data_IF_173825178663
#
_entry.id   IF_173825178663
#
_cell.length_a   1.000
_cell.length_b   1.000
_cell.length_c   1.000
_cell.angle_alpha   90.00
_cell.angle_beta   90.00
_cell.angle_gamma   90.00
#
_symmetry.space_group_name_H-M   'P 1'
#
loop_
_entity.id
_entity.type
_entity.pdbx_description
1 polymer ?
#
# COMPACT_ATOMS: atom_id res chain seq x y z
N UNK A 1 36.49 57.04 -36.18
CA UNK A 1 35.94 57.37 -35.02
C UNK A 1 35.49 55.64 -34.61
N UNK A 2 35.76 55.41 -33.09
CA UNK A 2 35.03 54.51 -32.48
C UNK A 2 34.50 53.57 -32.52
N UNK A 3 35.35 52.05 -32.51
CA UNK A 3 35.73 51.30 -30.97
C UNK A 3 34.67 50.30 -31.14
N UNK A 4 35.03 48.98 -30.66
CA UNK A 4 34.26 47.74 -30.46
C UNK A 4 33.68 47.92 -28.73
N UNK A 5 33.08 47.13 -28.76
CA UNK A 5 32.95 46.22 -27.55
C UNK A 5 31.10 45.07 -27.92
N UNK A 6 31.38 43.80 -28.70
CA UNK A 6 31.60 42.58 -27.76
C UNK A 6 30.70 41.88 -27.21
N UNK A 7 29.98 40.86 -28.22
CA UNK A 7 28.77 40.20 -27.19
C UNK A 7 29.56 39.01 -26.33
N UNK A 8 28.64 38.91 -24.66
CA UNK A 8 28.81 38.06 -24.45
C UNK A 8 27.57 37.41 -24.08
N UNK A 9 27.63 35.98 -24.92
CA UNK A 9 27.16 34.73 -24.66
C UNK A 9 27.30 34.06 -23.74
N UNK A 10 26.54 34.21 -22.16
CA UNK A 10 26.67 33.45 -21.22
C UNK A 10 26.15 32.03 -21.22
N UNK A 11 26.77 31.18 -21.70
CA UNK A 11 26.06 29.82 -21.53
C UNK A 11 26.81 29.50 -20.06
N UNK A 12 25.25 28.90 -19.13
CA UNK A 12 25.50 28.47 -17.98
C UNK A 12 25.08 27.03 -17.95
N UNK A 13 25.81 26.44 -17.68
CA UNK A 13 25.63 24.72 -18.10
C UNK A 13 24.81 24.44 -16.53
N UNK A 14 23.63 24.66 -16.40
CA UNK A 14 22.93 24.30 -14.95
C UNK A 14 22.62 23.23 -15.54
N UNK A 15 23.74 21.63 -15.01
CA UNK A 15 23.35 20.68 -14.51
C UNK A 15 22.10 20.88 -13.30
N UNK A 16 21.04 20.91 -13.38
CA UNK A 16 20.02 20.71 -12.56
C UNK A 16 20.14 19.15 -12.08
N UNK A 17 20.45 18.83 -11.34
CA UNK A 17 20.07 17.33 -10.95
C UNK A 17 18.89 17.37 -10.58
N UNK A 18 17.44 16.91 -11.50
CA UNK A 18 16.07 17.06 -10.54
C UNK A 18 16.03 16.07 -9.75
N UNK A 19 15.94 16.35 -8.69
CA UNK A 19 15.36 15.52 -7.50
C UNK A 19 13.78 15.57 -7.99
N UNK A 20 13.51 14.18 -8.70
CA UNK A 20 12.26 13.86 -8.92
C UNK A 20 11.46 14.01 -7.35
N UNK A 21 10.39 15.03 -7.68
CA UNK A 21 9.53 15.09 -7.02
C UNK A 21 8.49 14.22 -7.35
N UNK A 22 8.07 13.53 -6.33
CA UNK A 22 6.69 12.81 -6.50
C UNK A 22 5.49 13.39 -7.35
N UNK A 23 5.55 14.75 -7.51
CA UNK A 23 4.44 15.23 -8.62
C UNK A 23 5.58 15.49 -9.84
N UNK A 24 4.64 15.44 -10.88
CA UNK A 24 5.12 15.21 -11.86
C UNK A 24 5.38 16.56 -12.71
N UNK A 25 6.54 16.76 -13.68
CA UNK A 25 7.03 17.82 -14.22
C UNK A 25 6.47 18.93 -14.48
N UNK A 26 4.58 18.75 -14.49
CA UNK A 26 3.82 19.33 -15.11
C UNK A 26 2.96 20.11 -14.22
N UNK A 27 3.15 19.35 -13.17
CA UNK A 27 2.43 20.15 -11.57
C UNK A 27 3.52 21.34 -11.37
N UNK A 28 5.01 20.75 -11.42
CA UNK A 28 6.25 21.32 -10.93
C UNK A 28 6.22 22.91 -11.59
N UNK A 29 5.65 23.02 -13.18
CA UNK A 29 5.57 24.30 -13.64
C UNK A 29 4.61 24.80 -13.39
N UNK A 30 3.38 24.24 -13.03
CA UNK A 30 2.17 25.10 -12.82
C UNK A 30 2.30 26.01 -11.46
N UNK A 31 3.16 25.00 -10.45
CA UNK A 31 3.56 26.04 -9.10
C UNK A 31 4.60 27.17 -9.31
N UNK A 32 5.67 27.41 -10.40
CA UNK A 32 5.88 28.15 -10.56
C UNK A 32 5.41 29.27 -11.41
N UNK A 33 4.24 29.01 -11.99
CA UNK A 33 3.53 29.93 -12.71
C UNK A 33 2.69 30.27 -11.66
N UNK A 34 1.99 29.64 -10.90
CA UNK A 34 1.32 30.25 -9.80
C UNK A 34 2.20 31.42 -9.20
N UNK A 35 3.47 30.85 -8.75
CA UNK A 35 4.09 31.88 -7.87
C UNK A 35 4.58 33.32 -8.47
N UNK A 36 5.01 33.22 -10.00
CA UNK A 36 4.71 34.34 -10.50
C UNK A 36 3.11 34.77 -10.61
N UNK A 37 2.44 34.48 -11.12
CA UNK A 37 0.89 35.09 -10.51
C UNK A 37 1.01 35.72 -9.70
N UNK A 38 1.53 35.47 -7.97
CA UNK A 38 1.23 35.76 -7.35
C UNK A 38 2.33 37.28 -7.16
N UNK A 39 3.62 37.13 -7.85
CA UNK A 39 4.12 38.09 -7.77
C UNK A 39 3.32 39.25 -8.49
N UNK A 40 3.05 38.90 -9.28
CA UNK A 40 2.23 39.93 -10.12
C UNK A 40 0.84 40.59 -9.87
N UNK A 41 -0.12 39.84 -8.99
CA UNK A 41 -1.02 40.06 -8.26
C UNK A 41 -0.71 41.22 -7.32
N UNK A 42 0.61 41.20 -6.10
CA UNK A 42 0.96 42.38 -5.31
C UNK A 42 1.47 43.11 -6.03
N UNK A 43 1.66 42.97 -7.46
CA UNK A 43 2.37 44.43 -7.84
C UNK A 43 1.37 45.00 -8.67
N UNK A 44 -0.31 44.42 -8.45
CA UNK A 44 -1.18 44.90 -9.22
C UNK A 44 -1.32 44.93 -10.75
N UNK A 45 -0.49 44.13 -11.39
CA UNK A 45 -0.54 44.22 -12.42
C UNK A 45 -1.32 42.95 -13.02
N UNK A 46 -2.04 42.01 -12.37
CA UNK A 46 -3.15 40.91 -12.47
C UNK A 46 -4.03 40.56 -11.32
N UNK A 47 -5.50 40.88 -11.94
CA UNK A 47 -6.50 41.01 -11.30
C UNK A 47 -6.27 39.87 -10.26
N UNK A 48 -6.61 39.39 -8.98
CA UNK A 48 -6.95 38.45 -7.99
C UNK A 48 -7.43 37.21 -8.50
N UNK A 49 -9.09 37.24 -9.32
CA UNK A 49 -9.53 36.14 -9.69
C UNK A 49 -8.67 35.27 -10.23
N UNK A 50 -7.25 35.72 -11.08
CA UNK A 50 -6.74 35.34 -12.13
C UNK A 50 -5.53 34.12 -11.14
N UNK A 51 -5.29 34.55 -10.24
CA UNK A 51 -4.69 33.78 -9.20
C UNK A 51 -5.03 32.87 -8.92
N UNK A 52 -6.69 32.76 -8.11
CA UNK A 52 -7.56 32.05 -7.80
C UNK A 52 -8.05 31.13 -8.62
N UNK A 53 -8.20 31.31 -9.69
CA UNK A 53 -8.60 30.34 -11.19
C UNK A 53 -7.61 29.33 -11.07
N UNK A 54 -5.98 30.01 -11.13
CA UNK A 54 -4.78 28.65 -11.19
C UNK A 54 -4.59 28.16 -10.12
N UNK A 55 -4.66 28.83 -8.61
CA UNK A 55 -4.72 27.63 -7.58
C UNK A 55 -5.80 26.58 -7.78
N UNK A 56 -6.55 26.84 -8.36
CA UNK A 56 -8.12 25.84 -8.04
C UNK A 56 -7.62 24.98 -9.46
N UNK A 57 -7.18 25.40 -10.51
CA UNK A 57 -6.77 24.54 -11.67
C UNK A 57 -5.53 23.59 -11.07
N UNK A 58 -4.77 24.40 -10.32
CA UNK A 58 -3.11 23.17 -9.92
C UNK A 58 -3.87 21.97 -9.14
N UNK A 59 -4.94 22.84 -7.76
CA UNK A 59 -5.69 21.25 -7.41
C UNK A 59 -6.20 20.13 -7.62
N UNK A 60 -7.17 21.06 -8.62
CA UNK A 60 -8.11 19.97 -9.55
C UNK A 60 -6.87 19.27 -10.20
N UNK A 61 -5.70 19.20 -10.78
CA UNK A 61 -5.12 18.32 -11.04
C UNK A 61 -4.10 17.76 -10.29
N UNK A 62 -3.47 18.43 -8.70
CA UNK A 62 -3.18 17.24 -7.98
C UNK A 62 -4.16 16.16 -7.44
N UNK A 63 -5.33 16.66 -7.43
CA UNK A 63 -6.53 15.22 -7.39
C UNK A 63 -6.94 14.45 -8.20
N UNK A 64 -7.00 14.86 -9.62
CA UNK A 64 -6.92 14.15 -10.28
C UNK A 64 -6.01 13.24 -10.68
N UNK A 65 -4.22 13.83 -9.99
CA UNK A 65 -3.36 12.61 -10.51
C UNK A 65 -3.53 11.64 -9.38
N UNK A 66 -3.42 12.03 -8.10
CA UNK A 66 -3.75 11.34 -6.92
C UNK A 66 -5.11 10.05 -7.01
N UNK A 67 -6.13 10.32 -7.84
CA UNK A 67 -7.47 9.78 -7.53
C UNK A 67 -6.98 8.71 -8.85
N UNK A 68 -5.70 8.71 -10.24
CA UNK A 68 -5.00 8.26 -10.96
C UNK A 68 -4.08 6.60 -10.01
N UNK A 69 -3.55 7.59 -9.44
CA UNK A 69 -2.35 6.46 -8.58
C UNK A 69 -3.86 5.66 -7.68
N UNK A 70 -3.93 6.11 -6.79
CA UNK A 70 -5.14 5.02 -5.99
C UNK A 70 -6.17 4.66 -6.74
N UNK A 71 -7.00 5.00 -7.90
CA UNK A 71 -7.89 4.00 -8.37
C UNK A 71 -7.01 3.29 -9.43
N UNK A 72 -5.86 2.88 -9.37
CA UNK A 72 -5.31 2.31 -10.58
C UNK A 72 -3.86 1.32 -10.16
N UNK A 73 -3.48 2.04 -8.73
CA UNK A 73 -2.68 1.65 -8.22
C UNK A 73 -2.47 -0.11 -7.52
N UNK A 74 -1.75 -0.76 -7.38
CA UNK A 74 -2.05 -2.40 -6.91
C UNK A 74 -1.78 -1.96 -5.30
N UNK A 75 -1.20 -0.98 -4.90
CA UNK A 75 -1.30 -1.47 -3.39
C UNK A 75 -1.99 0.56 -2.36
N UNK A 76 -3.24 0.12 -2.18
CA UNK A 76 -3.90 0.82 -1.05
C UNK A 76 -4.34 0.71 0.03
N UNK A 77 -3.87 1.39 0.92
CA UNK A 77 -4.10 1.20 2.18
C UNK A 77 -5.41 1.91 2.48
N UNK A 78 -5.68 1.52 3.61
CA UNK A 78 -7.14 2.09 4.54
C UNK A 78 -7.37 3.14 4.43
N UNK A 79 -6.45 3.88 4.98
CA UNK A 79 -6.05 5.48 5.29
C UNK A 79 -6.38 6.16 3.99
N UNK A 80 -5.61 5.83 2.50
CA UNK A 80 -5.70 5.94 1.20
C UNK A 80 -7.50 6.21 1.05
N UNK A 81 -7.53 4.93 1.22
CA UNK A 81 -9.23 4.53 0.45
C UNK A 81 -9.98 5.73 0.91
N UNK A 82 -9.60 6.02 2.35
CA UNK A 82 -10.36 7.43 2.87
C UNK A 82 -10.34 8.61 2.01
N UNK A 83 -9.00 8.95 1.73
CA UNK A 83 -8.41 10.03 1.24
C UNK A 83 -8.95 10.18 0.04
N UNK A 84 -8.98 9.05 -1.10
CA UNK A 84 -9.40 9.01 -2.59
C UNK A 84 -11.08 9.09 -2.41
N UNK A 85 -11.70 8.62 -1.11
CA UNK A 85 -12.96 9.17 -1.31
C UNK A 85 -13.16 10.56 -1.09
N UNK A 86 -12.06 11.21 -0.15
CA UNK A 86 -12.62 12.59 -0.07
C UNK A 86 -12.49 13.42 -1.25
N UNK A 87 -11.26 13.02 -1.98
CA UNK A 87 -10.64 13.99 -3.01
C UNK A 87 -11.50 13.78 -4.19
N UNK A 88 -12.37 12.42 -4.69
CA UNK A 88 -13.60 12.45 -5.51
C UNK A 88 -14.70 13.22 -5.47
N UNK A 89 -14.63 12.77 -4.04
CA UNK A 89 -16.19 13.98 -3.44
C UNK A 89 -16.35 15.30 -3.71
N UNK A 90 -14.86 15.71 -3.43
CA UNK A 90 -14.54 17.33 -4.02
C UNK A 90 -14.73 18.00 -5.24
N UNK A 91 -13.47 16.80 -5.73
CA UNK A 91 -14.00 17.02 -7.11
C UNK A 91 -15.18 17.21 -7.89
N UNK A 92 -16.34 16.11 -7.51
CA UNK A 92 -17.70 16.36 -8.04
C UNK A 92 -18.32 17.72 -7.19
N UNK A 93 -18.05 18.10 -6.51
CA UNK A 93 -18.78 18.97 -5.84
C UNK A 93 -18.30 20.04 -6.04
N UNK A 94 -17.41 20.73 -6.83
CA UNK A 94 -16.91 21.47 -7.84
C UNK A 94 -17.01 21.95 -9.37
N UNK A 95 -17.26 20.11 -9.82
CA UNK A 95 -17.87 19.83 -11.07
C UNK A 95 -19.52 20.77 -11.01
N UNK A 96 -19.79 19.97 -10.36
CA UNK A 96 -21.68 20.34 -9.77
C UNK A 96 -21.73 22.12 -9.63
N UNK A 97 -21.00 22.81 -8.67
CA UNK A 97 -20.46 24.24 -8.89
C UNK A 97 -20.27 24.79 -10.35
N UNK A 98 -19.35 24.41 -10.67
CA UNK A 98 -19.09 24.53 -12.51
C UNK A 98 -20.60 24.59 -13.08
N UNK A 99 -21.23 23.20 -13.17
CA UNK A 99 -22.75 22.99 -13.89
C UNK A 99 -23.54 24.24 -13.71
N UNK A 100 -23.88 24.54 -12.06
CA UNK A 100 -24.69 25.42 -11.56
C UNK A 100 -24.61 27.22 -11.77
N UNK A 101 -23.05 27.37 -11.79
CA UNK A 101 -22.90 28.47 -12.37
C UNK A 101 -23.26 28.79 -14.34
N UNK A 102 -22.95 27.84 -14.56
CA UNK A 102 -22.87 28.47 -16.42
C UNK A 102 -24.18 27.92 -16.57
N UNK A 103 -25.05 27.21 -15.94
CA UNK A 103 -26.64 27.24 -16.07
C UNK A 103 -27.13 28.73 -15.63
N UNK A 104 -26.18 29.06 -14.77
CA UNK A 104 -27.44 30.53 -14.58
C UNK A 104 -26.82 31.36 -15.55
N UNK A 105 -25.91 31.36 -16.15
CA UNK A 105 -25.20 32.05 -17.08
C UNK A 105 -26.41 31.84 -18.50
N UNK A 106 -26.34 30.98 -18.90
CA UNK A 106 -27.65 30.39 -19.79
C UNK A 106 -28.95 30.79 -19.71
N UNK A 107 -29.54 30.76 -18.50
CA UNK A 107 -31.07 31.19 -18.19
C UNK A 107 -30.55 32.63 -18.10
N UNK A 108 -29.90 33.28 -17.93
CA UNK A 108 -29.67 34.82 -18.01
C UNK A 108 -29.46 34.79 -19.83
N UNK A 109 -29.65 34.24 -20.38
CA UNK A 109 -29.42 34.81 -21.64
C UNK A 109 -28.20 34.85 -22.18
N UNK A 110 -26.99 35.36 -21.28
CA UNK A 110 -25.62 35.41 -21.49
C UNK A 110 -24.73 34.75 -22.00
N UNK A 111 -24.92 33.24 -21.93
CA UNK A 111 -24.48 32.35 -23.07
C UNK A 111 -25.21 31.37 -23.63
N UNK A 112 -24.95 30.79 -25.07
CA UNK A 112 -26.19 29.68 -25.08
C UNK A 112 -25.87 28.49 -24.32
N UNK A 113 -26.86 27.95 -24.94
CA UNK A 113 -27.13 26.65 -23.87
C UNK A 113 -26.17 25.61 -23.93
N UNK A 114 -25.66 25.39 -25.73
CA UNK A 114 -24.43 24.67 -25.81
C UNK A 114 -23.57 24.45 -25.12
N UNK A 115 -22.94 25.42 -24.19
CA UNK A 115 -21.81 25.71 -23.63
C UNK A 115 -22.24 25.04 -22.24
N UNK A 116 -23.67 24.74 -21.66
CA UNK A 116 -23.66 23.45 -20.57
C UNK A 116 -23.03 22.24 -21.13
N UNK A 117 -22.98 21.78 -22.20
CA UNK A 117 -22.25 20.39 -22.53
C UNK A 117 -21.29 20.03 -21.83
N UNK A 118 -20.35 20.95 -21.50
CA UNK A 118 -18.89 20.21 -20.85
C UNK A 118 -19.03 20.10 -20.12
N UNK A 119 -19.34 21.32 -18.61
CA UNK A 119 -19.59 21.08 -17.41
C UNK A 119 -20.43 19.68 -17.07
N UNK A 120 -21.56 19.60 -17.64
CA UNK A 120 -22.15 18.60 -17.58
C UNK A 120 -21.42 17.06 -17.73
N UNK A 121 -20.76 16.90 -18.81
CA UNK A 121 -19.98 15.98 -18.86
C UNK A 121 -18.85 15.61 -17.97
N UNK A 122 -18.22 16.79 -17.44
CA UNK A 122 -17.19 16.82 -16.46
C UNK A 122 -17.75 16.03 -15.32
N UNK A 123 -18.78 16.63 -14.73
CA UNK A 123 -19.95 16.23 -13.38
C UNK A 123 -19.93 14.86 -13.86
N UNK A 124 -20.47 14.52 -15.13
CA UNK A 124 -21.08 13.17 -15.32
C UNK A 124 -19.63 12.13 -14.65
N UNK A 125 -18.95 12.32 -15.34
CA UNK A 125 -16.67 11.44 -15.26
C UNK A 125 -16.46 11.69 -13.59
N UNK A 126 -16.77 13.16 -13.15
CA UNK A 126 -16.46 13.12 -11.85
C UNK A 126 -17.48 12.09 -10.78
N UNK A 127 -18.73 11.81 -11.12
CA UNK A 127 -19.69 11.22 -10.55
C UNK A 127 -19.22 9.74 -10.55
N UNK A 128 -19.00 8.98 -12.11
CA UNK A 128 -18.34 7.73 -12.64
C UNK A 128 -16.54 7.74 -11.61
N UNK A 129 -16.00 8.64 -11.64
CA UNK A 129 -14.81 8.39 -10.11
C UNK A 129 -15.05 8.00 -9.19
N UNK A 130 -16.18 8.66 -8.54
CA UNK A 130 -16.27 8.57 -7.38
C UNK A 130 -16.88 7.08 -6.90
N UNK A 131 -18.19 7.05 -8.04
CA UNK A 131 -18.51 5.37 -7.52
C UNK A 131 -17.70 4.25 -8.01
N UNK A 132 -16.55 4.53 -9.11
CA UNK A 132 -15.83 3.77 -8.86
C UNK A 132 -14.62 3.52 -7.36
N UNK A 133 -14.26 5.08 -6.51
CA UNK A 133 -13.77 5.09 -5.58
C UNK A 133 -13.88 4.39 -4.21
N UNK A 134 -15.53 4.91 -4.22
CA UNK A 134 -16.39 3.94 -3.14
C UNK A 134 -16.69 2.20 -3.63
N UNK A 135 -16.57 1.95 -4.51
CA UNK A 135 -16.37 0.57 -4.79
C UNK A 135 -15.10 0.05 -4.36
N UNK A 136 -14.29 0.46 -4.67
CA UNK A 136 -12.33 0.07 -4.65
C UNK A 136 -12.18 0.37 -3.34
N UNK A 137 -12.43 1.47 -2.19
CA UNK A 137 -12.76 1.58 -1.36
C UNK A 137 -13.31 0.28 0.04
N UNK A 138 -14.46 -0.09 -0.42
CA UNK A 138 -15.34 -1.33 -0.26
C UNK A 138 -14.53 -2.46 -0.12
N UNK A 139 -13.87 -2.71 -1.15
CA UNK A 139 -12.84 -3.75 -1.01
C UNK A 139 -12.19 -3.75 -0.14
N UNK A 140 -11.20 -2.43 -0.16
CA UNK A 140 -10.03 -3.04 0.63
C UNK A 140 -10.56 -2.50 2.31
N UNK A 141 -12.04 -2.35 2.25
CA UNK A 141 -12.24 -2.13 4.25
C UNK A 141 -12.60 -3.72 4.54
N UNK A 142 -13.12 -4.55 3.22
CA UNK A 142 -13.23 -6.24 3.16
C UNK A 142 -12.16 -6.83 3.33
N UNK A 143 -11.50 -6.27 2.76
CA UNK A 143 -9.64 -7.36 2.66
C UNK A 143 -9.63 -6.87 4.29
N UNK A 144 -9.12 -5.95 4.99
CA UNK A 144 -8.53 -5.38 6.00
C UNK A 144 -9.50 -6.25 7.60
N UNK A 145 -11.09 -5.94 6.78
CA UNK A 145 -11.55 -6.86 7.88
C UNK A 145 -11.47 -8.19 8.20
N UNK A 146 -11.95 -8.63 7.42
CA UNK A 146 -11.00 -9.99 7.31
C UNK A 146 -9.66 -10.41 7.74
N UNK A 147 -8.65 -9.73 7.25
CA UNK A 147 -7.08 -9.21 7.94
C UNK A 147 -7.09 -9.34 9.38
N UNK A 148 -7.86 -8.32 10.36
CA UNK A 148 -8.15 -8.02 11.58
C UNK A 148 -8.90 -9.34 12.56
N UNK A 149 -9.87 -9.94 11.34
CA UNK A 149 -10.42 -11.26 12.21
C UNK A 149 -9.83 -12.28 12.67
N UNK A 150 -8.84 -12.42 11.14
CA UNK A 150 -7.93 -13.80 11.13
C UNK A 150 -7.10 -13.25 12.68
N UNK A 151 -6.20 -11.95 12.68
CA UNK A 151 -5.66 -11.87 13.54
C UNK A 151 -6.01 -12.00 15.39
N UNK A 152 -7.62 -11.28 15.52
CA UNK A 152 -8.45 -11.61 16.38
C UNK A 152 -7.77 -13.15 16.69
N UNK A 153 -8.55 -13.97 15.90
CA UNK A 153 -8.68 -15.70 15.72
C UNK A 153 -7.36 -16.20 16.28
N UNK A 154 -6.06 -15.60 15.66
CA UNK A 154 -5.18 -16.30 16.12
C UNK A 154 -4.32 -15.63 17.66
N UNK A 155 -4.34 -14.78 17.91
CA UNK A 155 -4.44 -14.26 19.66
C UNK A 155 -5.46 -14.64 20.39
N UNK A 156 -6.56 -15.32 19.91
CA UNK A 156 -7.51 -15.70 21.13
C UNK A 156 -6.68 -17.51 21.21
N UNK A 157 -6.56 -17.83 20.51
CA UNK A 157 -5.87 -19.23 19.95
C UNK A 157 -4.90 -18.73 20.88
N UNK A 158 -3.73 -18.22 20.83
CA UNK A 158 -2.53 -18.15 21.52
C UNK A 158 -2.33 -17.65 23.46
N UNK A 159 -4.15 -17.05 23.43
CA UNK A 159 -4.12 -16.81 24.58
C UNK A 159 -4.64 -18.59 25.53
N UNK A 160 -4.91 -19.45 25.06
CA UNK A 160 -5.24 -20.75 25.34
C UNK A 160 -4.21 -20.91 26.68
N UNK A 161 -4.76 -21.37 28.01
CA UNK A 161 -3.66 -21.42 29.00
C UNK A 161 -2.91 -23.02 28.39
N UNK A 162 -1.35 -22.80 28.65
CA UNK A 162 -0.67 -23.94 27.91
C UNK A 162 -0.99 -25.09 29.37
N UNK A 163 -0.96 -26.38 28.58
CA UNK A 163 -1.87 -27.25 29.70
C UNK A 163 -0.66 -27.39 31.02
N UNK A 164 -0.84 -28.00 32.14
CA UNK A 164 -0.40 -27.55 33.55
C UNK A 164 1.30 -28.40 33.09
N UNK A 165 1.36 -29.52 32.25
CA UNK A 165 2.42 -30.27 31.90
C UNK A 165 2.99 -29.62 30.40
N UNK A 166 3.37 -28.76 30.26
CA UNK A 166 4.50 -28.33 29.24
C UNK A 166 5.85 -29.03 29.61
N UNK A 167 5.43 -30.55 28.88
CA UNK A 167 6.35 -31.46 28.37
C UNK A 167 7.21 -31.51 27.95
N UNK A 168 8.78 -31.13 27.83
CA UNK A 168 9.66 -31.20 27.35
C UNK A 168 10.90 -29.66 27.01
N UNK A 169 11.70 -29.95 26.02
CA UNK A 169 12.85 -28.55 25.64
C UNK A 169 12.04 -27.80 25.41
N UNK A 170 12.32 -26.21 25.86
CA UNK A 170 11.93 -25.14 25.47
C UNK A 170 11.76 -25.01 23.97
N UNK A 171 12.54 -25.27 23.24
CA UNK A 171 12.39 -25.36 21.75
C UNK A 171 12.60 -27.07 21.40
N UNK A 172 12.04 -27.30 20.54
CA UNK A 172 11.95 -28.64 19.76
C UNK A 172 12.56 -28.19 18.06
N UNK A 173 13.42 -28.92 17.92
CA UNK A 173 13.64 -28.94 16.24
C UNK A 173 13.32 -30.56 15.34
N UNK A 174 12.84 -30.47 14.28
CA UNK A 174 12.68 -31.63 13.14
C UNK A 174 13.13 -31.09 12.03
N UNK A 175 14.24 -32.02 11.68
CA UNK A 175 14.75 -31.57 10.33
C UNK A 175 14.42 -32.08 8.96
N UNK A 176 13.26 -32.90 9.23
CA UNK A 176 12.97 -33.67 7.36
C UNK A 176 13.33 -33.34 6.14
N UNK A 177 12.92 -33.59 5.39
CA UNK A 177 13.44 -33.76 4.05
C UNK A 177 12.57 -33.58 3.28
N UNK A 178 10.92 -33.14 3.67
CA UNK A 178 10.19 -32.44 3.14
C UNK A 178 9.76 -31.41 2.12
N UNK A 179 9.67 -30.82 1.45
CA UNK A 179 9.38 -29.80 1.07
C UNK A 179 7.80 -28.82 1.45
N UNK A 180 7.81 -27.52 1.72
CA UNK A 180 6.66 -27.15 2.17
C UNK A 180 6.34 -26.26 0.56
N UNK A 181 5.45 -26.98 -0.25
CA UNK A 181 4.90 -26.29 -1.67
C UNK A 181 3.84 -25.39 -0.65
N UNK A 182 2.91 -24.75 -1.82
CA UNK A 182 1.66 -24.19 -1.82
C UNK A 182 0.68 -25.35 -1.87
N UNK A 183 1.10 -26.47 -2.30
CA UNK A 183 -0.25 -27.48 -2.56
C UNK A 183 -0.25 -28.14 -1.01
N UNK A 184 0.59 -28.59 -0.43
CA UNK A 184 1.35 -29.02 1.17
C UNK A 184 0.55 -28.16 2.09
N UNK A 185 0.83 -26.46 1.75
CA UNK A 185 0.17 -25.68 3.07
C UNK A 185 -1.52 -25.48 2.66
N UNK A 186 -1.82 -25.62 1.55
CA UNK A 186 -3.43 -26.13 1.44
C UNK A 186 -3.95 -27.42 1.99
N UNK A 187 -3.26 -28.40 2.01
CA UNK A 187 -3.45 -29.86 2.05
C UNK A 187 -3.40 -29.88 3.86
N UNK A 188 -2.35 -29.40 4.20
CA UNK A 188 -1.90 -29.10 6.29
C UNK A 188 -3.68 -27.96 6.51
N UNK A 189 -4.00 -27.12 5.99
CA UNK A 189 -4.86 -25.93 6.71
C UNK A 189 -6.22 -26.78 6.45
N UNK A 190 -6.78 -27.50 5.24
CA UNK A 190 -7.68 -28.23 5.10
C UNK A 190 -7.86 -29.73 6.27
N UNK A 191 -6.90 -30.05 6.54
CA UNK A 191 -6.36 -31.57 7.75
C UNK A 191 -6.95 -30.95 8.93
N UNK A 192 -6.24 -29.49 9.19
CA UNK A 192 -6.70 -28.99 10.53
C UNK A 192 -7.89 -28.54 10.39
N UNK A 193 -8.38 -27.87 9.81
CA UNK A 193 -10.30 -27.49 9.67
C UNK A 193 -10.71 -28.79 9.86
N UNK A 194 -10.43 -29.53 9.11
CA UNK A 194 -11.10 -30.97 9.36
C UNK A 194 -11.07 -31.51 10.38
N UNK A 195 -10.30 -31.64 11.31
CA UNK A 195 -10.15 -31.74 12.32
C UNK A 195 -10.46 -31.41 13.92
N UNK A 196 -10.81 -30.07 13.67
CA UNK A 196 -10.70 -29.15 14.76
C UNK A 196 -11.91 -28.17 14.93
N UNK A 197 -12.33 -28.10 13.29
CA UNK A 197 -13.62 -27.23 13.08
C UNK A 197 -13.58 -25.61 13.07
N UNK A 198 -12.32 -25.90 12.81
CA UNK A 198 -11.61 -23.98 13.35
C UNK A 198 -10.42 -23.72 12.33
N UNK A 199 -10.13 -22.71 11.85
CA UNK A 199 -9.07 -22.38 10.68
C UNK A 199 -7.60 -22.38 11.25
N UNK A 200 -6.39 -23.05 10.91
CA UNK A 200 -5.14 -22.88 11.35
C UNK A 200 -5.03 -21.87 11.64
N UNK A 201 -4.49 -21.55 13.11
CA UNK A 201 -3.95 -20.15 13.74
C UNK A 201 -2.49 -19.95 12.70
N UNK A 202 -2.42 -19.09 11.41
CA UNK A 202 -0.95 -19.06 11.20
C UNK A 202 -0.99 -17.60 11.53
N UNK A 203 0.52 -17.22 12.86
CA UNK A 203 1.29 -15.96 12.82
C UNK A 203 1.96 -15.60 12.04
N UNK A 204 2.77 -15.98 11.12
CA UNK A 204 3.29 -15.57 9.82
C UNK A 204 2.79 -16.42 8.50
N UNK A 205 1.14 -16.07 7.74
CA UNK A 205 1.38 -16.83 6.79
C UNK A 205 2.07 -16.26 5.23
N UNK A 206 3.42 -16.75 5.01
CA UNK A 206 4.30 -16.26 3.61
C UNK A 206 2.98 -16.40 2.57
N UNK A 207 1.82 -16.50 2.52
CA UNK A 207 0.53 -16.56 1.74
C UNK A 207 -0.91 -16.55 1.65
N UNK A 208 -1.28 -15.22 2.35
CA UNK A 208 -2.69 -14.79 2.25
C UNK A 208 -2.90 -13.55 1.25
N UNK A 209 -4.16 -13.40 0.95
CA UNK A 209 -4.79 -12.27 -0.14
C UNK A 209 -3.98 -11.14 0.12
N UNK A 210 -3.88 -10.81 1.54
CA UNK A 210 -3.63 -9.58 2.58
C UNK A 210 -2.18 -9.24 2.28
N UNK A 211 -1.48 -10.00 2.24
CA UNK A 211 0.13 -10.13 1.93
C UNK A 211 0.82 -9.91 0.55
N UNK A 212 -0.51 -10.26 -0.24
CA UNK A 212 -0.25 -9.91 -1.72
C UNK A 212 -0.88 -8.34 -2.22
N UNK A 213 -1.12 -8.01 -1.54
CA UNK A 213 -1.92 -6.35 -1.36
C UNK A 213 -1.14 -5.65 -0.91
N UNK A 214 0.09 -5.89 -0.01
CA UNK A 214 1.53 -5.21 0.64
C UNK A 214 2.98 -5.32 0.00
N UNK A 215 2.71 -6.62 -1.14
CA UNK A 215 4.13 -6.31 -1.57
C UNK A 215 5.03 -7.42 -0.90
N UNK A 216 4.78 -8.41 -0.23
CA UNK A 216 5.60 -8.75 0.33
C UNK A 216 5.81 -10.62 -0.25
N UNK A 217 7.20 -10.98 -0.82
CA UNK A 217 7.61 -12.38 -1.45
C UNK A 217 8.21 -13.50 -0.24
N UNK A 218 7.41 -14.40 -0.20
CA UNK A 218 7.56 -15.53 1.24
C UNK A 218 7.66 -17.09 0.69
N UNK A 219 8.15 -17.06 -0.10
CA UNK A 219 8.30 -18.90 -0.62
C UNK A 219 8.80 -19.24 0.47
N UNK A 220 8.11 -20.53 0.57
CA UNK A 220 8.42 -21.59 1.44
C UNK A 220 8.16 -21.74 2.92
N UNK A 221 8.15 -20.81 4.04
CA UNK A 221 7.49 -20.66 5.38
C UNK A 221 6.63 -20.20 6.06
N UNK A 222 6.41 -20.68 7.10
CA UNK A 222 5.10 -20.45 7.73
C UNK A 222 5.09 -20.62 9.49
N UNK A 223 4.64 -19.31 9.90
CA UNK A 223 4.34 -19.72 11.63
C UNK A 223 3.43 -20.16 12.44
N UNK A 224 2.98 -20.73 12.82
CA UNK A 224 1.54 -21.12 13.17
C UNK A 224 1.68 -20.79 14.81
N UNK A 225 0.20 -19.81 15.00
CA UNK A 225 0.66 -19.77 16.42
C UNK A 225 -0.52 -20.33 17.49
N UNK A 226 0.25 -21.79 17.41
CA UNK A 226 -0.46 -22.47 18.38
C UNK A 226 0.57 -22.96 19.17
N UNK A 227 0.06 -23.53 20.53
CA UNK A 227 1.39 -23.94 21.54
C UNK A 227 1.68 -25.23 21.37
N UNK A 228 2.81 -25.76 21.31
CA UNK A 228 3.38 -27.29 20.90
C UNK A 228 2.80 -28.01 21.61
N UNK A 229 2.28 -27.80 22.68
CA UNK A 229 1.60 -29.01 23.65
C UNK A 229 0.41 -28.85 23.94
N UNK A 230 -0.58 -28.25 23.38
CA UNK A 230 -2.37 -28.37 23.04
C UNK A 230 -2.46 -29.41 22.08
N UNK A 231 -3.65 -29.51 22.17
CA UNK A 231 -4.30 -30.88 21.02
C UNK A 231 -3.94 -30.86 19.57
N UNK A 232 -3.92 -29.02 19.29
CA UNK A 232 -3.99 -28.76 18.31
C UNK A 232 -2.50 -28.79 17.39
N UNK A 233 -1.23 -28.24 18.58
CA UNK A 233 -0.09 -28.00 18.27
C UNK A 233 0.45 -29.78 18.31
N UNK A 234 -0.01 -30.71 18.95
CA UNK A 234 0.52 -32.21 18.92
C UNK A 234 0.28 -32.95 17.71
N UNK A 235 -0.84 -32.38 17.42
CA UNK A 235 -1.41 -32.74 15.83
C UNK A 235 -0.63 -32.40 14.84
N UNK A 236 -0.34 -30.80 15.33
CA UNK A 236 0.25 -30.69 14.02
C UNK A 236 1.56 -30.88 13.83
N UNK A 237 2.46 -30.99 14.95
CA UNK A 237 3.71 -31.80 14.99
C UNK A 237 3.66 -32.83 14.14
N UNK A 238 2.72 -33.77 14.48
CA UNK A 238 2.74 -35.34 14.02
C UNK A 238 2.32 -35.48 12.75
N UNK A 239 1.23 -34.60 11.74
CA UNK A 239 1.11 -34.08 10.50
C UNK A 239 2.35 -33.83 9.63
N UNK A 240 3.42 -33.08 10.36
CA UNK A 240 4.74 -32.54 9.67
C UNK A 240 5.40 -33.90 10.06
N UNK A 241 6.06 -34.22 10.96
CA UNK A 241 6.44 -35.65 10.85
C UNK A 241 6.15 -36.54 10.18
N UNK A 242 5.20 -36.83 9.83
CA UNK A 242 4.86 -38.01 9.06
C UNK A 242 5.18 -37.57 7.57
N UNK A 243 4.65 -35.54 7.10
CA UNK A 243 4.99 -35.28 5.72
C UNK A 243 6.68 -35.11 5.85
N UNK A 244 7.12 -35.24 6.27
CA UNK A 244 8.42 -35.18 6.75
C UNK A 244 9.48 -33.33 6.41
N UNK A 245 8.20 -32.53 6.90
CA UNK A 245 8.36 -31.00 6.73
C UNK A 245 9.34 -30.56 8.25
N UNK A 246 10.42 -29.87 7.69
CA UNK A 246 10.80 -29.77 9.02
C UNK A 246 10.16 -28.25 9.47
N UNK A 247 10.47 -28.23 11.03
CA UNK A 247 9.89 -27.43 11.95
C UNK A 247 10.70 -27.42 13.11
N UNK A 248 10.35 -25.98 13.57
CA UNK A 248 10.85 -25.66 15.18
C UNK A 248 9.28 -25.39 15.74
N UNK A 249 9.25 -26.06 17.13
CA UNK A 249 8.41 -25.74 17.88
C UNK A 249 8.75 -24.86 19.00
N UNK A 250 8.40 -23.73 19.55
CA UNK A 250 8.83 -23.07 20.76
C UNK A 250 7.67 -23.03 21.64
N UNK A 251 8.20 -23.21 23.11
CA UNK A 251 7.33 -23.26 24.13
C UNK A 251 6.93 -22.51 24.80
N UNK A 252 7.67 -21.46 24.75
CA UNK A 252 7.77 -19.99 24.90
C UNK A 252 8.69 -18.79 24.52
N UNK A 253 8.85 -17.96 25.26
CA UNK A 253 9.97 -17.03 25.04
C UNK A 253 11.22 -17.92 25.00
N UNK A 254 12.23 -17.76 23.75
CA UNK A 254 13.06 -18.37 23.62
C UNK A 254 14.40 -16.87 22.84
N UNK A 255 15.32 -16.64 23.79
CA UNK A 255 16.18 -15.25 23.30
C UNK A 255 16.55 -15.26 22.16
N UNK A 256 16.56 -14.76 21.55
CA UNK A 256 16.69 -14.22 20.04
C UNK A 256 16.45 -15.42 19.01
N UNK A 257 15.46 -15.99 19.48
CA UNK A 257 14.82 -16.66 18.66
C UNK A 257 13.07 -17.16 18.83
N UNK A 258 12.46 -16.97 19.49
CA UNK A 258 11.28 -16.63 20.11
C UNK A 258 10.65 -15.43 20.83
N UNK A 259 10.03 -15.13 20.17
CA UNK A 259 8.68 -14.11 21.59
C UNK A 259 7.85 -14.61 22.23
N UNK A 260 7.33 -15.58 21.86
CA UNK A 260 6.25 -16.29 22.26
C UNK A 260 5.72 -17.93 21.64
N UNK A 261 5.07 -18.94 22.41
CA UNK A 261 4.58 -19.64 22.10
C UNK A 261 4.54 -20.26 20.63
N UNK A 262 5.16 -20.97 19.69
CA UNK A 262 4.23 -21.02 18.91
C UNK A 262 5.32 -22.02 17.65
N UNK A 263 4.54 -22.50 16.03
CA UNK A 263 5.57 -23.60 15.84
C UNK A 263 5.85 -22.99 14.42
N UNK A 264 7.41 -22.47 13.81
CA UNK A 264 7.74 -22.22 12.82
C UNK A 264 8.13 -23.35 11.84
N UNK A 265 7.35 -23.19 10.33
CA UNK A 265 7.02 -24.41 9.52
C UNK A 265 8.11 -24.17 8.45
N UNK A 266 8.96 -24.89 7.50
CA UNK A 266 9.80 -24.60 6.68
C UNK A 266 11.48 -25.14 7.19
N UNK A 267 12.20 -25.00 6.17
CA UNK A 267 13.55 -24.96 6.29
C UNK A 267 14.33 -23.35 6.76
N UNK A 268 15.53 -24.30 8.05
CA UNK A 268 16.07 -22.96 8.49
C UNK A 268 16.40 -22.02 8.10
N UNK A 269 15.83 -20.71 8.37
CA UNK A 269 16.65 -19.34 7.74
C UNK A 269 18.15 -19.57 7.61
N UNK A 270 18.31 -19.87 5.89
CA UNK A 270 19.52 -19.71 5.46
C UNK A 270 20.38 -18.14 5.64
N UNK A 271 21.31 -17.73 6.65
CA UNK A 271 22.00 -16.60 7.03
C UNK A 271 22.57 -16.25 5.66
N UNK A 272 21.95 -14.93 4.40
CA UNK A 272 22.85 -15.08 3.46
C UNK A 272 24.71 -14.37 3.90
N UNK A 273 25.23 -15.38 3.86
CA UNK A 273 26.90 -15.03 3.89
C UNK A 273 27.05 -13.53 3.23
N UNK A 274 27.30 -12.69 3.93
CA UNK A 274 28.01 -11.57 3.17
C UNK A 274 28.52 -11.63 2.11
N UNK A 275 29.06 -12.02 0.80
CA UNK A 275 30.30 -12.23 0.02
C UNK A 275 31.07 -11.02 0.39
N UNK A 276 32.39 -11.38 0.67
CA UNK A 276 33.14 -10.48 1.24
C UNK A 276 34.01 -9.64 -0.55
N UNK A 277 33.65 -8.69 -0.39
CA UNK A 277 34.17 -7.45 -1.49
C UNK A 277 35.73 -7.75 -1.32
N UNK A 278 36.03 -8.41 -2.57
CA UNK A 278 37.50 -8.76 -3.04
C UNK A 278 38.14 -7.38 -3.06
N UNK A 279 38.79 -6.68 -1.78
CA UNK A 279 39.53 -5.48 -1.64
C UNK A 279 40.58 -5.41 -3.12
N UNK A 280 40.72 -4.74 -3.21
CA UNK A 280 41.95 -3.49 -4.34
C UNK A 280 43.31 -4.49 -4.12
N UNK A 281 43.36 -5.34 -5.37
CA UNK A 281 44.70 -5.18 -6.14
C UNK A 281 44.99 -4.41 -6.99
N UNK A 282 45.86 -3.59 -6.69
CA UNK A 282 46.74 -2.38 -7.62
C UNK A 282 48.02 -1.85 -7.08
N UNK A 283 49.06 -3.34 -7.30
CA UNK A 283 50.07 -2.94 -7.73
C UNK A 283 50.51 -2.12 -8.89
#
# INVERSE_FOLDING_TARGET
MFRWLMAAVVCVPGLAIHAQTADGPEIGKAKAEIEALKSLVEAGAVPRARLEIAERELADAKDAAFLRQTLYGEDLTEEQSGEMIAVARRRLAWQKEAVESTKRLVDEGVIPRLRLTEPLERADRARKELDLAESRARLVQEIAGMARAEIQAMEASAAEPAPALARGPASERYDGDGFLSPHEIKQMVLAYEGRFSKPLPVSANGETAVHRAMGFDHRNRLDVAVHPDQAEGVWLRRYLEFRRVPFFAFRGRVPGRATAAHIHVGPPSTRILKSANPASGGE
#
